data_IF_129136896045
#
_entry.id   IF_129136896045
#
_cell.length_a   1.000
_cell.length_b   1.000
_cell.length_c   1.000
_cell.angle_alpha   90.00
_cell.angle_beta   90.00
_cell.angle_gamma   90.00
#
_symmetry.space_group_name_H-M   'P 1'
#
loop_
_entity.id
_entity.type
_entity.pdbx_description
1 polymer ?
#
# COMPACT_ATOMS: atom_id res chain seq x y z
N UNK A 1 -2.23 -30.40 19.38
CA UNK A 1 -4.04 -29.42 19.25
C UNK A 1 -4.09 -30.07 17.68
N UNK A 2 -5.29 -29.77 17.82
CA UNK A 2 -5.66 -30.07 16.37
C UNK A 2 -5.65 -28.61 15.56
N UNK A 3 -5.83 -29.00 14.29
CA UNK A 3 -5.39 -28.13 13.08
C UNK A 3 -6.21 -26.72 13.54
N UNK A 4 -7.71 -26.50 13.78
CA UNK A 4 -8.31 -25.40 14.14
C UNK A 4 -7.79 -24.90 14.98
N UNK A 5 -7.32 -25.83 16.62
CA UNK A 5 -7.11 -24.57 18.11
C UNK A 5 -5.40 -23.95 16.86
N UNK A 6 -4.74 -24.85 16.52
CA UNK A 6 -3.33 -24.63 15.64
C UNK A 6 -4.04 -23.00 15.34
N UNK A 7 -4.90 -22.99 14.42
CA UNK A 7 -4.72 -21.74 13.73
C UNK A 7 -5.74 -20.86 14.20
N UNK A 8 -6.48 -20.96 15.40
CA UNK A 8 -7.02 -20.24 16.82
C UNK A 8 -5.94 -19.63 17.45
N UNK A 9 -4.92 -20.36 18.00
CA UNK A 9 -3.80 -19.92 18.46
C UNK A 9 -2.64 -18.78 17.97
N UNK A 10 -2.66 -19.31 17.11
CA UNK A 10 -1.55 -18.60 15.97
C UNK A 10 -2.59 -16.94 15.72
N UNK A 11 -3.38 -17.04 15.14
CA UNK A 11 -4.47 -15.35 15.00
C UNK A 11 -4.47 -14.66 16.39
N UNK A 12 -4.37 -15.71 17.76
CA UNK A 12 -4.40 -15.11 19.54
C UNK A 12 -3.00 -14.18 19.68
N UNK A 13 -2.24 -14.55 18.77
CA UNK A 13 -0.91 -14.64 19.26
C UNK A 13 -0.55 -13.43 17.88
N UNK A 14 -1.33 -12.69 17.25
CA UNK A 14 -1.01 -11.71 16.34
C UNK A 14 -0.21 -12.40 14.75
N UNK A 15 -0.63 -13.22 14.87
CA UNK A 15 -0.10 -14.21 13.44
C UNK A 15 -1.20 -15.16 12.53
N UNK A 16 -0.81 -15.98 11.87
CA UNK A 16 -1.33 -17.17 11.11
C UNK A 16 -0.36 -18.53 10.99
N UNK A 17 -0.70 -19.75 10.46
CA UNK A 17 -0.57 -21.04 10.26
C UNK A 17 0.73 -20.48 9.31
N UNK A 18 1.88 -21.02 9.30
CA UNK A 18 2.61 -20.63 8.05
C UNK A 18 2.64 -20.78 7.02
N UNK A 19 2.82 -19.86 6.26
CA UNK A 19 3.06 -20.11 4.95
C UNK A 19 4.28 -20.89 4.22
N UNK A 20 4.49 -21.83 2.82
CA UNK A 20 5.88 -21.59 2.93
C UNK A 20 6.40 -21.48 1.09
N UNK A 21 6.43 -20.27 0.63
CA UNK A 21 7.05 -19.70 -0.37
C UNK A 21 7.70 -19.82 -1.22
N UNK A 22 9.22 -20.71 -0.66
CA UNK A 22 10.28 -20.84 -1.52
C UNK A 22 11.25 -21.16 -0.67
N UNK A 23 12.28 -22.14 -1.20
CA UNK A 23 13.19 -23.24 -0.40
C UNK A 23 13.84 -22.81 0.92
N UNK A 24 13.83 -21.17 0.81
CA UNK A 24 14.67 -20.67 1.82
C UNK A 24 14.10 -21.31 3.03
N UNK A 25 12.68 -19.99 3.03
CA UNK A 25 11.82 -20.26 4.25
C UNK A 25 11.50 -22.11 4.45
N UNK A 26 11.41 -22.73 3.65
CA UNK A 26 11.42 -24.61 3.38
C UNK A 26 12.51 -25.03 4.43
N UNK A 27 14.11 -24.66 4.22
CA UNK A 27 14.93 -24.68 4.86
C UNK A 27 14.84 -24.19 6.22
N UNK A 28 14.92 -23.08 6.73
CA UNK A 28 14.38 -22.48 7.40
C UNK A 28 13.59 -23.13 8.59
N UNK A 29 12.30 -23.60 8.36
CA UNK A 29 11.22 -24.08 9.25
C UNK A 29 12.13 -26.05 9.11
N UNK A 30 12.59 -26.77 8.42
CA UNK A 30 13.22 -27.75 8.63
C UNK A 30 14.19 -27.75 9.41
N UNK A 31 15.10 -27.05 9.59
CA UNK A 31 16.31 -26.52 10.70
C UNK A 31 15.88 -26.40 12.23
N UNK A 32 14.57 -25.71 11.91
CA UNK A 32 13.83 -25.13 13.05
C UNK A 32 13.51 -26.51 13.63
N UNK A 33 12.63 -27.22 12.51
CA UNK A 33 11.73 -28.01 13.31
C UNK A 33 12.56 -29.51 13.80
N UNK A 34 13.46 -30.03 13.60
CA UNK A 34 14.34 -31.07 13.64
C UNK A 34 14.82 -31.19 15.03
N UNK A 35 14.57 -29.99 15.96
CA UNK A 35 15.35 -28.89 17.22
C UNK A 35 14.26 -29.89 18.11
N UNK A 36 12.55 -29.83 17.62
CA UNK A 36 11.68 -30.36 18.77
C UNK A 36 11.58 -31.47 18.35
N UNK A 37 11.76 -32.45 17.42
CA UNK A 37 11.56 -33.81 16.82
C UNK A 37 11.18 -35.19 17.75
N UNK A 38 12.05 -34.87 18.99
CA UNK A 38 12.14 -35.29 20.17
C UNK A 38 10.27 -35.06 20.97
N UNK A 39 9.94 -34.17 20.89
CA UNK A 39 8.17 -33.42 21.38
C UNK A 39 7.48 -33.47 20.79
N UNK A 40 7.26 -34.16 19.23
CA UNK A 40 6.69 -33.37 18.28
C UNK A 40 6.87 -34.49 17.12
N UNK A 41 5.80 -34.90 16.50
CA UNK A 41 6.22 -35.79 15.19
C UNK A 41 6.35 -35.30 14.21
N UNK A 42 5.23 -33.76 14.04
CA UNK A 42 5.17 -33.22 13.31
C UNK A 42 4.61 -31.37 13.36
N UNK A 43 4.30 -30.33 12.68
CA UNK A 43 3.90 -29.60 13.05
C UNK A 43 2.73 -29.13 11.77
N UNK A 44 1.71 -28.67 12.54
CA UNK A 44 0.50 -27.88 11.46
C UNK A 44 0.96 -26.57 10.74
N UNK A 45 1.03 -26.37 9.66
CA UNK A 45 1.05 -25.57 8.40
C UNK A 45 -0.24 -25.37 8.05
N UNK A 46 0.10 -24.09 7.23
CA UNK A 46 -1.45 -23.35 6.69
C UNK A 46 -1.77 -23.73 5.42
N UNK A 47 -1.61 -24.93 5.11
CA UNK A 47 -2.45 -25.68 3.96
C UNK A 47 -3.62 -26.35 4.19
N UNK A 48 -4.64 -25.95 3.77
CA UNK A 48 -6.03 -26.60 4.16
C UNK A 48 -6.40 -26.99 2.78
N UNK A 49 -7.50 -27.97 2.99
CA UNK A 49 -8.28 -28.59 1.61
C UNK A 49 -9.57 -27.66 1.48
N UNK A 50 -10.19 -27.14 0.68
CA UNK A 50 -11.28 -26.26 0.37
C UNK A 50 -12.72 -27.46 -0.11
N UNK A 51 -13.59 -26.72 0.04
CA UNK A 51 -14.81 -27.53 -0.35
C UNK A 51 -14.84 -28.40 -1.89
N UNK A 52 -14.27 -27.74 -2.35
CA UNK A 52 -14.46 -27.91 -3.78
C UNK A 52 -13.16 -29.18 -3.78
N UNK A 53 -11.69 -29.28 -2.75
CA UNK A 53 -11.10 -30.54 -3.26
C UNK A 53 -9.67 -29.77 -3.18
N UNK A 54 -10.02 -28.34 -3.41
CA UNK A 54 -8.09 -27.87 -3.73
C UNK A 54 -7.59 -27.08 -2.97
N UNK A 55 -6.19 -27.32 -2.51
CA UNK A 55 -5.67 -27.09 -1.87
C UNK A 55 -5.07 -25.51 -1.63
N UNK A 56 -5.07 -24.51 -0.58
CA UNK A 56 -4.73 -23.59 -0.63
C UNK A 56 -4.36 -22.93 1.09
N UNK A 57 -3.21 -21.59 0.64
CA UNK A 57 -2.95 -21.64 2.08
C UNK A 57 -3.57 -20.14 2.75
N UNK A 58 -3.75 -20.21 4.22
CA UNK A 58 -4.36 -19.64 5.01
C UNK A 58 -4.64 -18.41 4.93
N UNK A 59 -2.93 -17.46 3.82
CA UNK A 59 -2.89 -16.36 3.81
C UNK A 59 -2.96 -16.12 2.37
N UNK A 60 -3.78 -16.85 1.76
CA UNK A 60 -4.02 -16.71 0.24
C UNK A 60 -2.63 -16.18 -0.21
N UNK A 61 -1.38 -16.38 -0.20
CA UNK A 61 -0.34 -16.59 -0.78
C UNK A 61 -0.68 -17.60 -1.87
N UNK A 62 0.14 -17.55 -2.86
CA UNK A 62 0.13 -18.56 -4.41
C UNK A 62 0.72 -19.77 -3.65
N UNK A 63 0.37 -20.75 -3.99
CA UNK A 63 0.74 -22.51 -3.64
C UNK A 63 1.87 -23.30 -4.74
N UNK A 64 2.15 -22.46 -5.60
CA UNK A 64 3.50 -22.43 -6.25
C UNK A 64 5.11 -23.14 -5.62
N UNK A 65 5.32 -23.42 -4.73
CA UNK A 65 6.31 -24.16 -4.06
C UNK A 65 5.39 -25.41 -3.26
N UNK A 66 6.24 -26.21 -3.11
CA UNK A 66 5.87 -27.27 -2.50
C UNK A 66 6.72 -28.56 -1.90
N UNK A 67 6.83 -28.72 -0.92
CA UNK A 67 7.55 -29.72 -0.23
C UNK A 67 7.48 -31.17 -0.12
N UNK A 68 6.06 -31.63 -1.01
CA UNK A 68 5.40 -32.59 -0.50
C UNK A 68 6.08 -33.99 -0.57
N UNK A 69 6.08 -35.03 0.39
CA UNK A 69 6.75 -36.53 0.85
C UNK A 69 6.00 -36.89 -0.53
N UNK A 70 6.67 -38.31 -0.59
CA UNK A 70 6.52 -38.90 -1.23
C UNK A 70 5.04 -39.75 -1.60
N UNK A 71 4.23 -39.43 -2.61
CA UNK A 71 3.33 -39.77 -2.90
C UNK A 71 1.89 -39.09 -2.05
N UNK A 72 2.40 -37.99 -1.62
CA UNK A 72 1.45 -36.29 -1.15
C UNK A 72 1.37 -35.33 -1.79
N UNK A 73 0.29 -34.92 -1.97
CA UNK A 73 -0.89 -35.01 -0.99
C UNK A 73 -2.01 -36.37 -1.54
N UNK A 74 -2.52 -36.96 -0.59
CA UNK A 74 -3.33 -37.89 -1.09
C UNK A 74 -4.78 -37.51 -2.07
N UNK A 75 -5.26 -38.08 -3.07
CA UNK A 75 -6.42 -37.56 -3.53
C UNK A 75 -7.56 -37.99 -3.35
N UNK A 76 -7.76 -38.70 -2.13
CA UNK A 76 -9.06 -39.59 -1.78
C UNK A 76 -9.09 -38.94 -0.27
N UNK A 77 -8.43 -38.61 0.48
CA UNK A 77 -8.43 -37.62 1.55
C UNK A 77 -9.00 -36.17 1.67
N UNK A 78 -10.12 -36.17 1.54
CA UNK A 78 -11.05 -34.99 1.13
C UNK A 78 -11.20 -33.91 2.70
N UNK A 79 -10.38 -34.28 3.70
CA UNK A 79 -11.13 -34.16 5.04
C UNK A 79 -9.57 -33.75 5.65
N UNK A 80 -8.46 -33.50 5.18
CA UNK A 80 -7.03 -33.50 5.79
C UNK A 80 -6.43 -31.88 5.90
N UNK A 81 -5.66 -31.60 6.96
CA UNK A 81 -5.01 -30.46 6.80
C UNK A 81 -3.62 -31.20 6.51
N UNK A 82 -2.57 -29.92 6.20
CA UNK A 82 -1.30 -30.28 5.99
C UNK A 82 -0.24 -30.18 7.25
N UNK A 83 0.80 -31.47 7.39
CA UNK A 83 1.64 -30.84 8.49
C UNK A 83 3.45 -31.16 7.52
N UNK A 84 4.06 -30.53 8.34
CA UNK A 84 5.85 -30.59 7.90
C UNK A 84 6.11 -31.46 9.16
N UNK A 85 7.09 -32.82 8.90
CA UNK A 85 7.38 -34.13 9.45
C UNK A 85 8.33 -32.97 10.05
N UNK A 86 8.59 -33.75 11.14
CA UNK A 86 9.42 -32.90 12.18
C UNK A 86 10.94 -33.41 12.17
N UNK A 87 10.65 -34.60 11.80
CA UNK A 87 12.21 -35.55 11.39
C UNK A 87 12.74 -35.72 9.87
N UNK A 88 11.84 -35.17 8.49
CA UNK A 88 12.17 -34.96 7.41
C UNK A 88 11.93 -33.93 6.67
N UNK A 89 11.12 -32.74 7.39
CA UNK A 89 11.19 -31.26 6.91
C UNK A 89 9.53 -31.75 5.76
N UNK A 90 9.69 -32.92 5.09
CA UNK A 90 8.92 -33.21 4.08
C UNK A 90 7.10 -32.72 4.87
N UNK A 91 5.91 -32.40 3.53
CA UNK A 91 4.89 -32.29 4.24
C UNK A 91 4.15 -33.33 3.54
N UNK A 92 2.78 -33.63 5.01
CA UNK A 92 1.65 -34.27 4.42
C UNK A 92 0.41 -34.24 5.05
N UNK A 93 -0.62 -35.24 3.92
CA UNK A 93 -2.15 -34.65 4.20
C UNK A 93 -2.55 -35.66 5.89
N UNK A 94 -2.77 -35.11 6.66
CA UNK A 94 -3.08 -35.92 7.91
C UNK A 94 -4.70 -35.12 8.17
N UNK A 95 -5.44 -36.26 9.19
CA UNK A 95 -7.10 -36.20 9.34
C UNK A 95 -6.75 -34.32 10.64
N UNK A 96 -7.38 -33.38 10.46
CA UNK A 96 -7.28 -31.94 10.89
C UNK A 96 -7.78 -32.47 12.61
N UNK A 97 -8.07 -33.35 13.10
CA UNK A 97 -8.34 -33.95 14.22
C UNK A 97 -6.96 -34.13 14.99
N UNK A 98 -5.93 -34.55 14.08
CA UNK A 98 -5.11 -35.12 14.72
C UNK A 98 -4.11 -34.19 15.45
N UNK A 99 -3.26 -34.68 16.47
CA UNK A 99 -2.50 -33.70 17.54
C UNK A 99 -0.97 -33.34 16.94
N UNK A 100 -0.82 -32.29 16.77
CA UNK A 100 0.68 -31.82 16.02
C UNK A 100 0.93 -30.35 17.07
N UNK A 101 2.15 -30.79 16.82
CA UNK A 101 2.83 -29.17 17.35
C UNK A 101 2.25 -28.05 15.98
N UNK A 102 2.50 -27.05 16.09
CA UNK A 102 2.24 -25.72 14.99
C UNK A 102 3.01 -24.53 14.70
N UNK A 103 3.07 -24.02 13.85
CA UNK A 103 3.98 -22.90 13.02
C UNK A 103 3.21 -21.65 12.90
N UNK A 104 3.74 -20.89 13.50
CA UNK A 104 3.21 -19.49 13.13
C UNK A 104 4.01 -18.64 12.27
N UNK A 105 3.61 -17.70 11.53
CA UNK A 105 3.90 -16.68 10.19
C UNK A 105 3.31 -15.70 10.75
N UNK A 106 4.34 -14.70 11.39
CA UNK A 106 3.75 -13.00 11.94
C UNK A 106 4.12 -12.15 10.72
N UNK A 107 3.75 -10.96 10.72
CA UNK A 107 4.51 -9.84 9.00
C UNK A 107 5.58 -9.48 10.28
N UNK A 108 6.31 -9.05 9.65
CA UNK A 108 7.62 -8.12 10.01
C UNK A 108 7.45 -6.70 10.35
N UNK A 109 7.26 -6.31 11.62
CA UNK A 109 6.83 -5.16 11.82
C UNK A 109 8.28 -4.58 11.71
N UNK A 110 8.13 -3.73 10.62
CA UNK A 110 9.31 -2.76 10.27
C UNK A 110 8.88 -1.66 11.50
N UNK A 111 9.99 -1.21 12.58
CA UNK A 111 10.36 -0.43 13.02
C UNK A 111 9.82 0.92 12.49
N UNK A 112 9.54 1.58 11.63
CA UNK A 112 9.19 2.44 11.71
C UNK A 112 7.41 3.08 11.26
N UNK A 113 6.90 1.23 11.12
CA UNK A 113 5.52 1.26 10.70
C UNK A 113 5.18 1.20 12.27
N UNK A 114 5.67 0.28 13.25
CA UNK A 114 5.44 0.17 14.60
C UNK A 114 5.30 1.48 15.50
N UNK A 115 6.36 2.33 14.77
CA UNK A 115 6.19 3.74 15.35
C UNK A 115 4.68 4.26 15.18
N UNK A 116 4.84 4.10 13.69
CA UNK A 116 3.30 4.84 13.13
C UNK A 116 1.83 4.06 13.54
N UNK A 117 2.03 2.71 13.71
CA UNK A 117 1.08 2.42 14.11
C UNK A 117 0.65 2.23 15.78
N UNK A 118 1.90 2.08 16.60
CA UNK A 118 2.08 2.77 18.10
C UNK A 118 1.11 3.88 18.29
N UNK A 119 1.53 4.96 17.19
CA UNK A 119 1.15 6.43 17.54
C UNK A 119 -0.12 6.64 17.22
N UNK A 120 -0.69 5.73 16.12
CA UNK A 120 -2.51 6.03 15.88
C UNK A 120 -3.43 4.85 17.29
N UNK A 121 -2.87 4.09 17.58
CA UNK A 121 -3.57 3.28 18.78
C UNK A 121 -3.40 3.66 20.15
N UNK A 122 -2.61 5.09 20.61
CA UNK A 122 -2.24 5.82 21.78
C UNK A 122 -3.45 6.81 21.21
N UNK A 123 -4.24 6.78 20.11
CA UNK A 123 -5.10 7.33 19.71
C UNK A 123 -6.67 7.23 19.99
N UNK A 124 -6.90 5.37 20.35
CA UNK A 124 -8.12 4.86 20.10
C UNK A 124 -8.41 5.27 21.46
N UNK A 125 -8.00 5.01 22.58
CA UNK A 125 -8.33 5.15 23.84
C UNK A 125 -8.37 6.33 24.66
N UNK A 126 -8.25 7.55 24.22
CA UNK A 126 -8.36 9.06 24.32
C UNK A 126 -8.42 10.20 23.68
N UNK A 127 -9.47 10.77 23.25
CA UNK A 127 -9.78 11.99 23.00
C UNK A 127 -11.04 12.56 22.05
N UNK A 128 -12.14 12.65 22.90
CA UNK A 128 -13.03 13.13 22.76
C UNK A 128 -12.46 15.16 23.33
N UNK A 129 -12.47 15.59 21.67
CA UNK A 129 -12.23 17.28 21.69
C UNK A 129 -11.05 17.98 21.38
N UNK A 130 -9.44 17.25 21.32
CA UNK A 130 -8.07 18.17 21.06
C UNK A 130 -7.56 18.28 19.91
N UNK A 131 -8.71 17.44 18.82
CA UNK A 131 -8.36 17.61 17.34
C UNK A 131 -8.63 18.65 16.56
N UNK A 132 -9.67 19.38 17.02
CA UNK A 132 -10.66 20.72 16.29
C UNK A 132 -9.64 22.01 16.88
N UNK A 133 -8.90 21.95 17.88
CA UNK A 133 -8.39 23.44 18.32
C UNK A 133 -7.11 23.63 17.69
N UNK A 134 -6.41 22.71 17.14
CA UNK A 134 -4.99 22.59 16.68
C UNK A 134 -5.36 23.15 14.77
N UNK A 135 -6.18 22.27 13.98
CA UNK A 135 -6.52 22.65 12.97
C UNK A 135 -6.69 24.17 12.82
N UNK A 136 -7.95 24.54 13.65
CA UNK A 136 -8.40 26.09 13.55
C UNK A 136 -7.22 27.20 14.03
N UNK A 137 -6.22 26.57 14.46
CA UNK A 137 -4.85 27.50 14.92
C UNK A 137 -4.03 27.36 13.94
N UNK A 138 -3.86 26.06 13.23
CA UNK A 138 -3.16 26.28 12.36
C UNK A 138 -4.22 27.06 10.81
N UNK A 139 -4.85 26.88 11.11
CA UNK A 139 -5.98 27.82 9.82
C UNK A 139 -5.74 29.60 9.88
N UNK A 140 -5.78 29.92 11.29
CA UNK A 140 -5.83 30.96 11.53
C UNK A 140 -4.13 31.49 11.28
N UNK A 141 -2.95 30.86 11.69
CA UNK A 141 -1.87 31.54 11.80
C UNK A 141 -1.21 31.43 9.84
N UNK A 142 -2.08 30.39 8.79
CA UNK A 142 -1.76 30.50 7.26
C UNK A 142 -2.49 31.67 6.79
N UNK A 143 -3.63 32.24 7.11
CA UNK A 143 -4.69 33.46 6.97
C UNK A 143 -3.63 34.86 7.65
N UNK A 144 -2.74 34.88 8.69
CA UNK A 144 -2.52 35.98 9.03
C UNK A 144 -1.19 35.79 7.89
N UNK A 145 -0.35 34.89 8.13
CA UNK A 145 1.18 35.27 6.88
C UNK A 145 0.15 35.21 5.39
N UNK A 146 -0.82 34.77 4.97
CA UNK A 146 -1.30 34.94 3.89
C UNK A 146 -1.40 36.20 3.75
N UNK A 147 -2.42 36.70 4.34
CA UNK A 147 -2.71 38.65 4.99
C UNK A 147 -1.24 39.54 4.32
N UNK A 148 -0.18 38.93 5.64
CA UNK A 148 0.72 39.96 5.84
C UNK A 148 1.63 39.77 4.32
N UNK A 149 1.81 38.44 3.70
CA UNK A 149 2.43 38.53 2.60
C UNK A 149 1.57 39.29 1.36
N UNK A 150 0.61 38.90 1.46
CA UNK A 150 -0.10 39.75 0.74
C UNK A 150 -0.18 41.44 0.28
N UNK A 151 -0.09 42.07 1.79
CA UNK A 151 0.02 43.75 2.05
C UNK A 151 1.39 43.74 2.01
N UNK A 152 2.97 42.94 2.58
CA UNK A 152 4.11 43.52 1.95
C UNK A 152 4.07 43.27 0.31
N UNK A 153 3.55 42.45 -0.36
CA UNK A 153 3.75 42.34 -1.80
C UNK A 153 2.98 43.52 -2.59
N UNK A 154 1.39 43.62 -2.03
CA UNK A 154 0.76 44.88 -2.18
C UNK A 154 1.74 46.37 -1.61
N UNK A 155 2.40 46.42 -1.18
CA UNK A 155 3.32 47.48 -0.43
C UNK A 155 4.44 47.59 -1.33
N UNK A 156 5.14 46.22 -1.63
CA UNK A 156 6.23 46.61 -2.47
C UNK A 156 5.82 46.72 -4.13
N UNK A 157 4.63 46.50 -4.38
CA UNK A 157 3.98 47.38 -5.79
C UNK A 157 3.80 48.49 -5.67
N UNK A 158 3.46 49.16 -4.78
CA UNK A 158 3.16 50.53 -4.61
C UNK A 158 4.56 51.04 -4.34
N UNK A 159 5.37 50.54 -3.59
CA UNK A 159 6.81 51.41 -3.50
C UNK A 159 7.89 51.33 -4.92
N UNK A 160 7.10 50.61 -6.07
CA UNK A 160 7.78 50.81 -7.22
C UNK A 160 6.82 52.09 -8.08
N UNK A 161 5.74 52.10 -7.43
CA UNK A 161 5.30 53.10 -7.97
C UNK A 161 5.33 54.86 -7.69
N UNK A 162 6.22 54.48 -6.53
CA UNK A 162 6.28 55.70 -6.01
C UNK A 162 7.71 56.70 -6.61
N UNK A 163 8.17 57.03 -7.37
CA UNK A 163 8.94 58.04 -7.97
C UNK A 163 8.37 58.42 -9.09
N UNK A 164 7.74 59.38 -9.08
CA UNK A 164 7.61 60.52 -10.55
C UNK A 164 6.03 60.58 -10.77
N UNK A 165 5.27 61.65 -9.94
CA UNK A 165 4.32 62.13 -10.44
C UNK A 165 3.89 62.98 -11.25
N UNK A 166 4.24 63.11 -12.55
CA UNK A 166 3.95 64.08 -13.42
C UNK A 166 2.50 64.17 -14.73
N UNK A 167 1.66 65.15 -14.14
CA UNK A 167 0.75 64.53 -15.45
C UNK A 167 1.11 65.21 -16.92
N UNK A 168 0.82 64.46 -17.94
CA UNK A 168 0.35 64.51 -19.10
C UNK A 168 -0.70 63.26 -19.72
N UNK A 169 -1.83 63.89 -19.17
CA UNK A 169 -3.15 63.85 -19.93
C UNK A 169 -3.13 63.42 -21.44
N UNK A 170 -3.79 62.08 -21.66
CA UNK A 170 -4.02 62.40 -23.39
C UNK A 170 -3.86 61.98 -24.66
N UNK A 171 -2.75 60.97 -24.79
CA UNK A 171 -2.46 60.52 -26.10
C UNK A 171 -2.88 59.19 -26.71
N UNK A 172 -3.46 58.09 -25.99
CA UNK A 172 -3.64 56.29 -26.30
C UNK A 172 -5.13 56.31 -26.90
N UNK A 173 -6.07 57.54 -26.85
CA UNK A 173 -7.28 57.36 -27.95
C UNK A 173 -7.34 57.80 -29.08
N UNK A 174 -5.47 58.18 -29.91
CA UNK A 174 -5.81 59.02 -30.66
C UNK A 174 -5.33 57.85 -32.25
N UNK A 175 -4.83 56.76 -32.03
CA UNK A 175 -4.06 55.71 -32.71
C UNK A 175 -5.21 54.91 -33.18
N UNK A 176 -6.20 54.65 -32.60
CA UNK A 176 -7.42 53.62 -32.96
C UNK A 176 -8.05 54.03 -34.42
N UNK A 177 -8.19 55.40 -34.39
CA UNK A 177 -8.94 56.05 -35.31
C UNK A 177 -8.26 56.42 -36.54
N UNK A 178 -6.62 55.84 -36.95
CA UNK A 178 -6.17 56.00 -37.81
C UNK A 178 -5.65 54.87 -38.79
N UNK A 179 -6.23 53.38 -38.17
CA UNK A 179 -5.82 52.46 -38.81
C UNK A 179 -7.31 51.80 -39.52
N UNK A 180 -8.16 52.44 -39.67
CA UNK A 180 -10.08 52.25 -40.38
C UNK A 180 -9.61 52.86 -42.04
N UNK A 181 -9.10 53.82 -41.94
CA UNK A 181 -8.48 54.52 -43.57
C UNK A 181 -7.76 53.84 -44.35
N UNK A 182 -7.74 52.35 -44.82
CA UNK A 182 -6.46 52.18 -46.31
C UNK A 182 -7.06 51.14 -46.60
N UNK A 183 -7.69 50.44 -47.78
CA UNK A 183 -8.09 49.65 -48.78
C UNK A 183 -7.24 48.20 -48.56
N UNK A 184 -8.61 47.36 -48.29
CA UNK A 184 -9.06 46.60 -49.51
C UNK A 184 -8.49 45.90 -50.44
N UNK A 185 -9.25 44.50 -50.68
CA UNK A 185 -8.73 43.60 -52.05
C UNK A 185 -7.64 42.83 -51.54
N UNK A 186 -7.90 41.66 -51.47
CA UNK A 186 -8.97 40.46 -51.96
C UNK A 186 -8.34 39.07 -51.51
N UNK A 187 -9.58 38.33 -51.57
CA UNK A 187 -9.22 36.52 -52.10
C UNK A 187 -8.23 35.92 -51.59
N UNK A 188 -7.90 34.64 -51.46
CA UNK A 188 -9.08 33.21 -51.66
C UNK A 188 -8.58 32.11 -50.77
N UNK A 189 -9.98 31.47 -51.14
CA UNK A 189 -10.10 29.65 -50.54
C UNK A 189 -8.27 28.83 -49.90
N UNK A 190 -8.48 27.66 -49.03
CA UNK A 190 -9.53 27.12 -48.54
C UNK A 190 -8.24 25.87 -47.87
N UNK A 191 -8.92 24.93 -46.60
CA UNK A 191 -8.96 23.46 -46.90
C UNK A 191 -7.41 23.24 -45.90
N UNK A 192 -8.36 22.16 -44.83
CA UNK A 192 -8.17 21.07 -44.42
C UNK A 192 -7.32 20.40 -44.16
N UNK A 193 -7.11 19.74 -43.09
CA UNK A 193 -6.67 18.40 -42.77
C UNK A 193 -5.31 17.92 -42.20
N UNK A 194 -5.08 17.56 -41.15
CA UNK A 194 -5.04 15.95 -40.95
C UNK A 194 -2.85 16.14 -41.19
N UNK A 195 -2.40 15.73 -40.42
CA UNK A 195 -1.83 14.30 -40.15
C UNK A 195 -0.46 13.80 -39.05
N UNK A 196 -1.42 13.40 -38.43
CA UNK A 196 -0.47 12.56 -37.23
C UNK A 196 0.91 11.70 -37.43
N UNK A 197 2.18 11.61 -36.84
CA UNK A 197 2.97 10.39 -36.70
C UNK A 197 4.10 10.60 -37.64
N UNK A 198 5.45 10.36 -37.51
CA UNK A 198 6.35 8.98 -37.01
C UNK A 198 7.71 9.54 -36.59
N UNK A 199 8.59 8.72 -35.82
CA UNK A 199 8.92 7.60 -35.55
C UNK A 199 10.13 7.52 -34.76
N UNK A 200 10.31 6.90 -33.72
CA UNK A 200 11.29 6.05 -33.58
C UNK A 200 12.64 7.17 -34.07
N UNK A 201 13.37 6.92 -32.57
CA UNK A 201 14.47 5.35 -31.78
C UNK A 201 14.19 5.40 -30.69
#
# INVERSE_FOLDING_TARGET
MNWAQAVTQCIQSGGILTSVEDLDESNFLIEHADLYASKTSGFWIGIYRNVNGQLLWQDNSALDFANWGEGQPSEHELAFCTELSAATGYWSVLPCSSQKGFICKKPKIHSFLFTFYLFTDVKKDKASGHLNMWILLTLVLIILLGLGFMIYFSFKIKTQSGSGGEVRQSSRQLEYTRALTAGDNGSDATNDKEKNEHSVV
#
